data_IF_149067009702
#
_entry.id   IF_149067009702
#
_cell.length_a   1.000
_cell.length_b   1.000
_cell.length_c   1.000
_cell.angle_alpha   90.00
_cell.angle_beta   90.00
_cell.angle_gamma   90.00
#
_symmetry.space_group_name_H-M   'P 1'
#
loop_
_entity.id
_entity.type
_entity.pdbx_description
1 polymer ?
#
# COMPACT_ATOMS: atom_id res chain seq x y z
N UNK A 1 -33.02 -38.27 22.51
CA UNK A 1 -32.38 -36.84 22.65
C UNK A 1 -30.88 -36.30 21.80
N UNK A 2 -30.39 -35.93 21.07
CA UNK A 2 -29.30 -36.03 19.97
C UNK A 2 -28.88 -34.30 20.62
N UNK A 3 -27.36 -34.34 21.21
CA UNK A 3 -26.86 -33.23 21.77
C UNK A 3 -26.26 -32.89 20.49
N UNK A 4 -26.66 -31.93 19.61
CA UNK A 4 -26.10 -30.89 18.73
C UNK A 4 -24.45 -30.60 18.69
N UNK A 5 -23.96 -30.70 18.33
CA UNK A 5 -22.43 -31.08 18.72
C UNK A 5 -22.50 -28.97 17.98
N UNK A 6 -22.11 -28.29 19.12
CA UNK A 6 -21.19 -27.18 18.19
C UNK A 6 -20.10 -26.92 17.10
N UNK A 7 -20.05 -26.91 16.19
CA UNK A 7 -18.59 -27.13 15.86
C UNK A 7 -17.95 -25.64 16.12
N UNK A 8 -16.73 -25.74 16.75
CA UNK A 8 -16.07 -24.41 17.47
C UNK A 8 -15.65 -23.80 15.93
N UNK A 9 -16.08 -22.62 15.46
CA UNK A 9 -15.50 -21.77 14.18
C UNK A 9 -13.80 -21.21 14.34
N UNK A 10 -13.91 -22.04 13.13
CA UNK A 10 -12.01 -21.99 13.54
C UNK A 10 -11.74 -20.28 13.34
N UNK A 11 -10.26 -20.06 13.35
CA UNK A 11 -9.94 -18.45 12.94
C UNK A 11 -10.20 -17.93 12.28
N UNK A 12 -10.87 -18.21 11.15
CA UNK A 12 -11.55 -17.73 10.30
C UNK A 12 -12.77 -16.81 9.86
N UNK A 13 -13.36 -17.76 10.89
CA UNK A 13 -15.24 -17.68 11.34
C UNK A 13 -15.04 -16.29 12.13
N UNK A 14 -14.38 -15.74 12.52
CA UNK A 14 -14.43 -14.36 13.50
C UNK A 14 -14.51 -12.98 12.48
N UNK A 15 -14.12 -13.39 11.49
CA UNK A 15 -13.81 -12.08 10.55
C UNK A 15 -14.72 -12.27 9.38
N UNK A 16 -15.32 -11.10 9.54
CA UNK A 16 -16.61 -10.84 7.74
C UNK A 16 -16.17 -11.67 6.84
N UNK A 17 -17.29 -12.00 6.72
CA UNK A 17 -17.27 -12.72 4.74
C UNK A 17 -16.61 -11.49 3.71
N UNK A 18 -15.86 -12.12 3.25
CA UNK A 18 -15.16 -11.26 2.06
C UNK A 18 -16.14 -10.72 1.47
N UNK A 19 -17.15 -10.55 0.89
CA UNK A 19 -18.18 -10.27 0.04
C UNK A 19 -19.19 -9.10 0.73
N UNK A 20 -19.14 -9.25 2.01
CA UNK A 20 -20.21 -8.43 2.98
C UNK A 20 -19.96 -6.82 2.28
N UNK A 21 -20.70 -6.05 1.96
CA UNK A 21 -21.03 -4.97 1.65
C UNK A 21 -20.19 -3.90 3.13
N UNK A 22 -19.42 -3.12 2.44
CA UNK A 22 -18.69 -2.49 3.86
C UNK A 22 -19.12 -1.02 4.02
N UNK A 23 -19.28 -0.84 5.39
CA UNK A 23 -19.61 0.24 6.04
C UNK A 23 -19.56 1.60 5.62
N UNK A 24 -20.34 2.53 5.63
CA UNK A 24 -20.48 3.93 5.23
C UNK A 24 -19.15 4.64 5.76
N UNK A 25 -18.49 5.07 5.13
CA UNK A 25 -17.08 5.65 5.94
C UNK A 25 -17.91 7.00 6.98
N UNK A 26 -17.16 6.73 7.77
CA UNK A 26 -17.26 7.36 9.21
C UNK A 26 -16.41 9.19 8.92
N UNK A 27 -15.31 9.26 8.36
CA UNK A 27 -14.38 10.36 8.28
C UNK A 27 -15.51 11.14 7.88
N UNK A 28 -15.55 12.73 8.16
CA UNK A 28 -16.06 13.97 7.51
C UNK A 28 -16.14 13.88 5.92
N UNK A 29 -16.88 13.77 5.54
CA UNK A 29 -16.94 13.92 3.75
C UNK A 29 -16.48 15.20 3.55
N UNK A 30 -15.56 16.35 3.98
CA UNK A 30 -15.22 17.27 3.93
C UNK A 30 -13.74 17.14 3.84
N UNK A 31 -13.89 16.53 4.75
CA UNK A 31 -12.18 15.91 4.92
C UNK A 31 -11.60 14.65 3.72
N UNK A 32 -12.40 13.87 3.56
CA UNK A 32 -12.41 12.85 2.57
C UNK A 32 -11.98 13.67 1.15
N UNK A 33 -13.06 14.44 1.05
CA UNK A 33 -13.03 15.43 -0.61
C UNK A 33 -11.68 16.08 -0.35
N UNK A 34 -11.08 16.85 0.61
CA UNK A 34 -10.02 17.70 0.58
C UNK A 34 -8.64 16.28 0.25
N UNK A 35 -8.69 15.41 1.05
CA UNK A 35 -7.56 14.10 0.62
C UNK A 35 -7.06 13.81 -0.85
N UNK A 36 -7.94 14.08 -1.56
CA UNK A 36 -7.18 13.62 -2.91
C UNK A 36 -7.30 15.07 -3.96
N UNK A 37 -6.08 14.89 -4.80
CA UNK A 37 -5.18 15.41 -5.55
C UNK A 37 -5.64 14.75 -6.88
N UNK A 38 -5.87 14.89 -7.74
CA UNK A 38 -5.65 14.42 -9.65
C UNK A 38 -5.13 15.59 -10.37
N UNK A 39 -4.09 15.23 -11.43
CA UNK A 39 -4.00 15.82 -12.41
C UNK A 39 -5.09 16.06 -13.26
N UNK A 40 -5.01 17.00 -14.03
CA UNK A 40 -6.43 17.44 -15.32
C UNK A 40 -6.55 15.75 -16.41
N UNK A 41 -5.27 15.63 -16.41
CA UNK A 41 -5.20 14.11 -17.85
C UNK A 41 -6.17 12.87 -16.63
N UNK A 42 -6.21 13.05 -15.52
CA UNK A 42 -7.29 11.83 -14.63
C UNK A 42 -8.75 12.05 -15.14
N UNK A 43 -9.21 13.34 -15.88
CA UNK A 43 -10.44 13.10 -15.63
C UNK A 43 -10.88 12.85 -17.31
N UNK A 44 -11.72 11.45 -17.38
CA UNK A 44 -12.21 10.84 -18.13
C UNK A 44 -11.11 10.38 -19.32
N UNK A 45 -10.24 9.88 -18.42
CA UNK A 45 -8.52 9.28 -18.98
C UNK A 45 -8.77 8.25 -19.85
N UNK A 46 -8.21 7.87 -20.50
CA UNK A 46 -7.98 6.88 -22.05
C UNK A 46 -7.35 5.59 -21.40
N UNK A 47 -6.16 5.87 -20.20
CA UNK A 47 -5.40 5.07 -19.24
C UNK A 47 -5.48 5.15 -18.21
N UNK A 48 -5.61 3.53 -17.28
CA UNK A 48 -5.66 3.87 -16.00
C UNK A 48 -4.72 5.28 -15.09
N UNK A 49 -5.65 5.99 -14.04
CA UNK A 49 -5.24 6.85 -13.28
C UNK A 49 -4.45 6.03 -12.39
N UNK A 50 -3.11 5.93 -12.07
CA UNK A 50 -2.25 5.92 -10.97
C UNK A 50 -2.71 6.53 -9.45
N UNK A 51 -3.21 6.07 -8.93
CA UNK A 51 -3.68 6.46 -7.39
C UNK A 51 -2.27 6.08 -6.20
N UNK A 52 -1.49 6.92 -5.92
CA UNK A 52 -0.26 7.16 -5.39
C UNK A 52 -0.77 7.35 -3.85
N UNK A 53 -0.39 6.27 -2.87
CA UNK A 53 -0.63 5.81 -1.58
C UNK A 53 0.61 6.55 -0.88
N UNK A 54 1.10 7.38 0.18
CA UNK A 54 1.98 7.60 0.83
C UNK A 54 2.20 6.63 2.30
N UNK A 55 3.81 6.30 2.48
CA UNK A 55 3.86 5.21 3.62
C UNK A 55 3.67 6.22 4.94
N UNK A 56 4.23 6.32 6.08
CA UNK A 56 4.10 6.12 7.26
C UNK A 56 5.26 7.77 7.47
N UNK A 57 4.53 8.31 7.74
CA UNK A 57 5.15 9.38 8.14
C UNK A 57 5.29 10.46 7.38
N UNK A 58 4.73 10.93 6.30
CA UNK A 58 4.57 11.55 5.17
C UNK A 58 3.60 11.70 4.57
N UNK A 59 3.20 12.82 3.95
CA UNK A 59 2.09 13.11 2.80
C UNK A 59 2.49 13.16 1.42
N UNK A 60 2.25 13.28 0.51
CA UNK A 60 1.94 12.80 -0.85
C UNK A 60 3.05 13.92 -1.24
N UNK A 61 3.34 15.23 -0.94
CA UNK A 61 4.16 15.92 -1.36
C UNK A 61 5.62 15.93 -1.26
N UNK A 62 5.61 14.93 0.23
CA UNK A 62 6.90 14.91 0.74
C UNK A 62 7.77 13.69 0.45
N UNK A 63 6.70 12.82 0.06
CA UNK A 63 6.70 11.04 -0.72
C UNK A 63 7.23 10.95 -1.91
N UNK A 64 6.55 12.18 -3.04
CA UNK A 64 6.28 11.42 -4.54
C UNK A 64 6.94 13.06 -4.93
N UNK A 65 6.88 14.36 -4.62
CA UNK A 65 6.82 15.42 -5.52
C UNK A 65 8.51 15.56 -6.41
N UNK A 66 9.66 14.72 -5.39
CA UNK A 66 10.84 14.67 -6.22
C UNK A 66 10.76 13.17 -6.89
N UNK A 67 10.34 12.64 -6.94
CA UNK A 67 10.22 11.29 -7.94
C UNK A 67 9.05 11.09 -8.14
N UNK A 68 8.02 10.26 -8.00
CA UNK A 68 6.87 9.55 -8.68
C UNK A 68 5.84 10.45 -9.54
N UNK A 69 5.87 11.92 -8.50
CA UNK A 69 4.79 13.19 -9.89
C UNK A 69 5.53 12.90 -10.73
N UNK A 70 6.69 13.86 -10.15
CA UNK A 70 7.34 14.26 -11.02
C UNK A 70 7.57 13.40 -12.29
N UNK A 71 8.32 11.74 -12.36
CA UNK A 71 8.62 10.91 -13.33
C UNK A 71 7.06 10.39 -14.64
N UNK A 72 6.05 10.59 -13.65
CA UNK A 72 4.62 10.44 -14.22
C UNK A 72 4.21 11.76 -15.11
N UNK A 73 4.78 12.90 -14.33
CA UNK A 73 4.40 13.96 -15.37
C UNK A 73 5.09 14.00 -16.36
N UNK A 74 6.20 13.64 -16.36
CA UNK A 74 7.47 13.68 -17.35
C UNK A 74 6.40 12.62 -18.58
N UNK A 75 6.05 11.73 -17.79
CA UNK A 75 5.37 10.75 -18.64
C UNK A 75 4.09 10.95 -19.14
N UNK A 76 3.23 12.35 -19.09
CA UNK A 76 1.88 12.42 -19.33
C UNK A 76 1.19 11.36 -18.40
N UNK A 77 1.82 10.58 -17.50
CA UNK A 77 0.92 9.40 -17.05
C UNK A 77 0.11 9.92 -16.16
N UNK A 78 -1.73 9.97 -16.43
CA UNK A 78 -2.67 10.68 -15.70
C UNK A 78 -2.51 9.87 -13.97
N UNK A 79 -2.65 10.81 -12.81
CA UNK A 79 -2.24 10.61 -11.91
C UNK A 79 -3.04 10.83 -10.96
N UNK A 80 -3.63 10.12 -9.41
CA UNK A 80 -3.76 10.96 -7.99
C UNK A 80 -3.15 10.71 -7.04
N UNK A 81 -2.94 11.49 -5.77
CA UNK A 81 -2.55 10.98 -4.96
C UNK A 81 -3.38 11.25 -3.66
N UNK A 82 -3.14 10.28 -2.57
CA UNK A 82 -3.88 10.48 -1.01
C UNK A 82 -3.32 11.26 -0.15
N UNK A 83 -3.57 12.08 0.38
CA UNK A 83 -3.05 12.78 1.97
C UNK A 83 -3.71 11.74 2.92
N UNK A 84 -3.17 11.09 3.88
CA UNK A 84 -3.85 10.08 5.15
C UNK A 84 -3.46 11.20 5.98
N UNK A 85 -4.65 10.73 7.38
CA UNK A 85 -4.55 11.61 8.33
C UNK A 85 -3.48 11.38 9.14
N UNK A 86 -2.90 12.66 9.77
CA UNK A 86 -1.90 12.88 10.23
C UNK A 86 -0.52 11.77 10.16
N UNK A 87 -0.68 12.01 9.02
CA UNK A 87 0.81 11.26 7.88
C UNK A 87 0.84 9.88 7.78
N UNK A 88 -0.28 9.55 7.98
CA UNK A 88 -0.05 7.86 8.28
C UNK A 88 0.16 7.76 9.84
N UNK A 89 0.64 8.14 10.78
CA UNK A 89 1.02 7.68 12.15
C UNK A 89 -0.40 7.34 12.97
N UNK A 90 -1.21 7.11 12.71
CA UNK A 90 -2.48 7.31 13.19
C UNK A 90 -2.93 5.64 13.19
N UNK A 91 -4.64 5.59 13.14
CA UNK A 91 -4.81 4.19 13.12
C UNK A 91 -5.42 4.11 11.85
N UNK A 92 -4.67 2.49 11.06
CA UNK A 92 -4.35 2.62 9.92
C UNK A 92 -5.76 1.93 9.16
N UNK A 93 -6.83 1.52 10.42
CA UNK A 93 -8.00 1.40 9.60
C UNK A 93 -9.08 3.06 9.38
N UNK A 94 -8.52 3.76 9.79
CA UNK A 94 -9.10 5.68 9.53
C UNK A 94 -8.35 5.98 8.36
N UNK A 95 -6.93 5.72 7.94
CA UNK A 95 -6.36 5.88 7.03
C UNK A 95 -6.58 5.03 5.60
N UNK A 96 -7.47 3.70 5.90
CA UNK A 96 -7.91 2.97 4.94
C UNK A 96 -9.51 3.24 4.46
N UNK A 97 -10.35 4.01 5.13
CA UNK A 97 -11.59 5.33 5.01
C UNK A 97 -10.84 5.78 3.96
N UNK A 98 -9.81 6.65 3.94
CA UNK A 98 -9.28 7.89 2.98
C UNK A 98 -9.24 6.92 1.86
N UNK A 99 -8.24 5.91 1.72
CA UNK A 99 -8.32 5.09 0.04
C UNK A 99 -9.13 4.61 -0.37
N UNK A 100 -10.78 4.23 0.27
CA UNK A 100 -11.78 3.48 -0.17
C UNK A 100 -12.11 5.20 -0.85
N UNK A 101 -12.37 6.55 -0.41
CA UNK A 101 -12.53 7.35 -0.79
C UNK A 101 -12.19 7.49 -2.17
N UNK A 102 -10.95 7.83 -1.79
CA UNK A 102 -9.40 8.04 -3.05
C UNK A 102 -9.91 6.54 -4.65
N UNK A 103 -10.17 5.68 -3.90
CA UNK A 103 -10.82 4.67 -5.23
C UNK A 103 -11.51 5.07 -5.64
N UNK A 104 -12.78 5.32 -4.92
CA UNK A 104 -13.83 5.60 -5.94
C UNK A 104 -13.93 6.93 -6.24
N UNK A 105 -13.15 7.91 -5.71
CA UNK A 105 -13.40 9.27 -6.18
C UNK A 105 -12.53 8.89 -7.41
N UNK A 106 -11.22 8.36 -7.73
CA UNK A 106 -10.32 8.57 -8.68
C UNK A 106 -11.12 7.74 -9.92
N UNK A 107 -11.51 6.28 -9.56
CA UNK A 107 -13.02 5.76 -10.64
C UNK A 107 -13.87 5.85 -10.86
N UNK A 108 -14.45 7.46 -10.10
CA UNK A 108 -15.85 7.95 -10.63
C UNK A 108 -14.81 9.29 -11.32
N UNK A 109 -13.86 9.93 -11.27
CA UNK A 109 -13.30 10.82 -12.49
C UNK A 109 -12.47 10.38 -14.06
N UNK A 110 -12.20 9.01 -13.67
CA UNK A 110 -11.04 8.63 -14.79
C UNK A 110 -12.83 8.12 -15.94
N UNK A 111 -13.43 7.47 -15.03
CA UNK A 111 -14.52 6.59 -15.88
C UNK A 111 -13.87 5.14 -16.31
N UNK A 112 -12.71 4.71 -15.62
CA UNK A 112 -12.31 3.54 -16.06
C UNK A 112 -11.49 2.99 -14.56
N UNK A 113 -11.40 1.65 -14.56
CA UNK A 113 -10.44 0.88 -13.29
C UNK A 113 -8.73 1.84 -13.11
N UNK A 114 -8.99 1.82 -12.23
CA UNK A 114 -7.49 2.73 -11.77
C UNK A 114 -6.35 1.68 -11.19
N UNK A 115 -5.29 1.88 -11.02
CA UNK A 115 -4.02 1.14 -10.32
C UNK A 115 -3.83 2.21 -9.14
N UNK A 116 -3.64 1.31 -8.09
CA UNK A 116 -2.51 1.98 -7.03
C UNK A 116 -1.32 1.30 -7.09
N UNK A 117 -0.75 2.49 -6.01
CA UNK A 117 0.33 2.59 -5.75
C UNK A 117 0.57 2.64 -4.43
N UNK A 118 1.29 1.38 -3.71
CA UNK A 118 1.97 2.01 -2.24
C UNK A 118 2.62 1.56 -1.91
N UNK A 119 3.61 2.52 -1.23
CA UNK A 119 4.72 2.44 -0.43
C UNK A 119 4.68 2.05 1.07
N UNK A 120 5.35 1.18 1.46
CA UNK A 120 5.31 0.84 2.56
C UNK A 120 3.98 0.26 3.23
N UNK A 121 3.50 1.33 4.16
CA UNK A 121 2.32 0.93 5.01
C UNK A 121 1.32 1.83 3.77
N UNK A 122 1.68 2.28 2.69
CA UNK A 122 0.93 2.58 2.11
C UNK A 122 -0.21 1.91 0.91
N UNK A 123 0.54 0.38 0.73
CA UNK A 123 0.10 -0.62 0.84
C UNK A 123 -0.73 -1.34 1.41
N UNK A 124 -0.68 -1.37 2.49
CA UNK A 124 -1.56 -1.83 3.53
C UNK A 124 -2.99 -1.52 3.46
N UNK A 125 -3.29 0.25 3.28
CA UNK A 125 -3.96 0.43 3.41
C UNK A 125 -5.01 0.45 2.63
N UNK A 126 -4.62 0.39 1.40
CA UNK A 126 -5.66 -0.49 -0.20
C UNK A 126 -6.10 -1.71 -0.31
N UNK A 127 -4.95 -2.48 0.93
CA UNK A 127 -5.61 -4.34 0.73
C UNK A 127 -6.41 -3.91 1.96
N UNK A 128 -6.66 -3.33 3.05
CA UNK A 128 -7.44 -3.12 3.69
C UNK A 128 -8.65 -2.71 3.30
N UNK A 129 -8.68 -1.59 2.46
CA UNK A 129 -10.11 -1.33 1.77
C UNK A 129 -10.50 -2.34 0.75
N UNK A 130 -9.86 -2.96 0.07
CA UNK A 130 -10.11 -4.24 -1.19
C UNK A 130 -10.36 -5.33 -0.11
N UNK A 131 -10.38 -5.40 1.43
CA UNK A 131 -10.75 -6.49 2.07
C UNK A 131 -12.27 -6.05 2.88
N UNK A 132 -12.53 -5.09 2.92
CA UNK A 132 -13.26 -4.57 3.80
C UNK A 132 -14.49 -3.44 3.03
N UNK A 133 -14.19 -3.57 1.63
CA UNK A 133 -15.18 -2.52 1.31
C UNK A 133 -15.20 -3.18 -0.13
N UNK A 134 -16.04 -4.43 -0.78
CA UNK A 134 -15.73 -5.22 -1.70
C UNK A 134 -15.82 -4.08 -2.56
N UNK A 135 -16.57 -3.26 -2.94
CA UNK A 135 -17.42 -2.55 -3.95
C UNK A 135 -16.52 -1.64 -4.62
N UNK A 136 -15.72 -1.58 -3.87
CA UNK A 136 -13.34 -1.14 -4.89
C UNK A 136 -13.37 -2.00 -5.46
N UNK A 137 -13.34 -3.22 -5.10
CA UNK A 137 -12.61 -4.26 -6.24
C UNK A 137 -12.94 -4.12 -7.54
N UNK A 138 -14.10 -3.89 -7.65
CA UNK A 138 -14.29 -3.80 -9.37
C UNK A 138 -13.93 -2.13 -10.25
N UNK A 139 -13.56 -1.22 -8.91
CA UNK A 139 -12.73 0.21 -9.28
C UNK A 139 -11.17 -0.31 -9.62
N UNK A 140 -10.94 -1.18 -9.20
CA UNK A 140 -9.38 -1.50 -9.35
C UNK A 140 -8.83 -2.66 -10.00
N UNK A 141 -7.50 -2.21 -11.21
CA UNK A 141 -7.14 -3.12 -12.17
C UNK A 141 -5.79 -3.48 -11.85
N UNK A 142 -5.15 -2.71 -10.68
CA UNK A 142 -3.74 -3.06 -10.58
C UNK A 142 -3.53 -2.07 -9.40
N UNK A 143 -2.99 -3.45 -8.67
CA UNK A 143 -2.15 -2.82 -7.28
C UNK A 143 -0.98 -3.32 -7.27
N UNK A 144 0.08 -2.33 -7.16
CA UNK A 144 1.57 -1.91 -6.81
C UNK A 144 1.91 -1.93 -5.47
N UNK A 145 2.44 -2.72 -4.68
CA UNK A 145 3.45 -2.88 -3.36
C UNK A 145 4.85 -2.46 -3.56
N UNK A 146 5.17 -0.99 -3.11
CA UNK A 146 6.62 -0.99 -2.84
C UNK A 146 6.74 -1.53 -1.87
N UNK A 147 7.44 -2.35 -1.55
CA UNK A 147 8.03 -2.99 -0.06
C UNK A 147 6.51 -2.68 1.43
N UNK A 148 5.04 -3.23 0.48
CA UNK A 148 4.41 -3.11 1.19
C UNK A 148 4.38 -4.61 2.61
N UNK A 149 3.83 -3.53 3.62
CA UNK A 149 4.05 -4.30 4.62
C UNK A 149 2.84 -5.21 5.10
N UNK A 150 2.54 -6.49 3.94
CA UNK A 150 1.60 -6.76 3.92
C UNK A 150 1.32 -8.35 4.94
N UNK A 151 2.61 -8.54 5.62
CA UNK A 151 2.23 -9.57 6.50
C UNK A 151 2.91 -9.07 8.07
N UNK A 152 3.21 -7.68 7.83
CA UNK A 152 3.54 -6.93 9.54
C UNK A 152 4.92 -7.00 9.17
N UNK A 153 5.70 -6.76 10.22
CA UNK A 153 7.06 -6.66 10.49
C UNK A 153 7.50 -6.84 11.37
N UNK A 154 8.49 -7.48 11.65
CA UNK A 154 9.74 -8.27 12.85
C UNK A 154 10.45 -7.20 13.74
N UNK A 155 10.40 -6.05 13.14
CA UNK A 155 11.21 -5.27 13.38
C UNK A 155 10.12 -4.02 14.28
N UNK A 156 8.44 -4.27 13.86
CA UNK A 156 7.85 -3.54 14.85
C UNK A 156 7.42 -4.65 16.06
N UNK A 157 7.93 -5.75 16.10
CA UNK A 157 7.68 -6.60 16.83
C UNK A 157 9.07 -6.44 18.11
N UNK A 158 9.77 -5.97 17.86
CA UNK A 158 11.24 -5.78 18.49
C UNK A 158 11.17 -4.47 19.11
N UNK A 159 10.58 -3.17 18.23
CA UNK A 159 10.49 -2.17 18.77
C UNK A 159 9.29 -1.74 20.40
N UNK A 160 8.72 -2.66 19.83
CA UNK A 160 7.48 -2.33 20.73
C UNK A 160 6.69 -3.70 21.22
N UNK A 161 7.99 -4.52 22.31
CA UNK A 161 7.45 -5.57 22.55
C UNK A 161 6.35 -5.69 23.60
N UNK A 162 6.47 -4.45 24.59
CA UNK A 162 4.88 -4.69 25.86
C UNK A 162 3.81 -3.99 24.77
N UNK A 163 4.04 -3.98 24.07
CA UNK A 163 2.50 -3.24 23.22
C UNK A 163 2.39 -1.94 23.26
N UNK A 164 3.20 -1.47 23.53
CA UNK A 164 2.81 0.24 23.96
C UNK A 164 3.81 0.92 22.30
N UNK A 165 2.91 1.55 22.02
CA UNK A 165 3.53 2.18 20.86
C UNK A 165 2.13 3.17 19.96
N UNK A 166 2.92 3.88 18.92
CA UNK A 166 1.66 4.19 18.05
C UNK A 166 0.98 3.58 17.59
N UNK A 167 -0.18 3.55 16.92
CA UNK A 167 -1.27 2.90 16.44
C UNK A 167 -0.92 2.08 14.89
N UNK A 168 -0.53 2.75 14.45
CA UNK A 168 0.35 1.93 12.89
C UNK A 168 1.06 1.16 13.69
N UNK A 169 2.33 1.50 14.12
CA UNK A 169 3.61 0.33 14.64
C UNK A 169 2.84 -0.79 15.32
N UNK A 170 1.79 -0.58 16.10
CA UNK A 170 0.84 -1.36 17.00
C UNK A 170 0.56 -2.75 15.95
N UNK A 171 -0.43 -1.83 14.81
CA UNK A 171 -0.72 -2.75 13.92
C UNK A 171 -0.39 -3.38 12.94
N UNK A 172 1.32 -2.51 12.62
CA UNK A 172 1.78 -3.43 11.79
C UNK A 172 3.14 -4.10 12.18
N UNK A 173 2.60 -4.79 13.58
CA UNK A 173 3.35 -5.89 14.21
C UNK A 173 2.96 -7.21 12.80
N UNK A 174 3.58 -8.17 13.45
CA UNK A 174 3.46 -9.24 12.70
C UNK A 174 2.02 -10.38 13.52
N UNK A 175 2.40 -10.27 14.39
CA UNK A 175 1.12 -10.82 15.46
C UNK A 175 0.03 -9.60 15.45
N UNK A 176 -0.16 -8.68 14.99
CA UNK A 176 -1.32 -7.99 15.59
C UNK A 176 -2.52 -8.67 14.69
N UNK A 177 -3.70 -8.15 15.06
CA UNK A 177 -5.20 -8.08 14.65
C UNK A 177 -5.37 -8.04 13.63
N UNK A 178 -4.67 -6.71 13.58
CA UNK A 178 -5.17 -5.92 12.27
C UNK A 178 -4.68 -6.44 10.59
N UNK A 179 -3.26 -7.28 11.06
CA UNK A 179 -2.79 -7.93 10.26
C UNK A 179 -3.27 -9.39 9.81
N UNK A 180 -3.66 -10.40 11.13
CA UNK A 180 -4.72 -11.12 10.40
C UNK A 180 -6.02 -11.01 10.05
N UNK A 181 -6.66 -9.60 10.32
CA UNK A 181 -8.09 -9.30 9.79
C UNK A 181 -7.51 -9.24 8.46
N UNK A 182 -6.85 -8.22 8.05
CA UNK A 182 -6.93 -8.19 6.47
C UNK A 182 -6.40 -9.03 5.98
N UNK A 183 -5.55 -10.24 6.11
CA UNK A 183 -4.84 -11.67 5.14
C UNK A 183 -6.34 -12.47 5.64
N UNK A 184 -7.70 -12.20 6.54
CA UNK A 184 -8.73 -13.10 6.79
C UNK A 184 -9.45 -13.78 5.38
N UNK A 185 -9.23 -14.78 4.69
CA UNK A 185 -10.39 -15.17 4.28
C UNK A 185 -9.17 -14.91 2.86
N UNK A 186 -9.08 -13.97 2.24
CA UNK A 186 -8.61 -14.18 0.78
C UNK A 186 -7.32 -12.88 0.91
N UNK A 187 -5.89 -13.11 0.13
CA UNK A 187 -5.41 -11.61 0.10
C UNK A 187 -5.14 -11.30 -1.23
N UNK A 188 -5.92 -11.51 -1.89
CA UNK A 188 -5.88 -10.99 -3.56
C UNK A 188 -7.19 -11.61 -4.06
N UNK A 189 -7.81 -10.56 -4.90
CA UNK A 189 -9.13 -10.85 -5.37
C UNK A 189 -9.09 -10.65 -7.12
N UNK A 190 -9.67 -11.58 -7.26
CA UNK A 190 -10.32 -11.49 -8.65
C UNK A 190 -10.33 -10.81 -9.20
N UNK A 191 -10.16 -10.11 -10.56
CA UNK A 191 -10.22 -9.14 -11.18
C UNK A 191 -8.87 -7.73 -11.10
N UNK A 192 -7.95 -7.78 -10.53
CA UNK A 192 -7.30 -7.22 -9.74
C UNK A 192 -6.01 -8.35 -10.18
N UNK A 193 -4.70 -7.56 -10.48
CA UNK A 193 -3.30 -8.12 -10.50
C UNK A 193 -2.82 -7.13 -9.63
N UNK A 194 -2.40 -7.80 -9.41
CA UNK A 194 -1.24 -7.78 -8.41
C UNK A 194 0.77 -7.67 -7.72
N UNK A 195 0.95 -6.94 -8.20
CA UNK A 195 2.54 -6.98 -8.38
C UNK A 195 3.36 -6.22 -7.12
N UNK A 196 3.83 -6.87 -6.10
CA UNK A 196 4.75 -6.66 -5.39
C UNK A 196 5.75 -6.85 -4.64
N UNK A 197 6.64 -5.75 -4.76
CA UNK A 197 7.90 -5.52 -4.89
C UNK A 197 8.58 -5.48 -3.91
N UNK A 198 9.67 -6.23 -3.46
CA UNK A 198 10.96 -6.46 -2.17
C UNK A 198 12.05 -6.11 -2.78
N UNK A 199 12.84 -5.73 -1.27
CA UNK A 199 14.61 -6.01 -1.43
C UNK A 199 15.03 -6.25 -0.82
N UNK A 200 16.18 -7.32 -0.75
CA UNK A 200 17.11 -8.24 0.31
C UNK A 200 17.40 -7.11 1.34
N UNK A 201 17.65 -5.65 1.01
CA UNK A 201 18.15 -4.89 1.67
C UNK A 201 16.98 -3.68 2.58
N UNK A 202 16.14 -4.66 2.98
CA UNK A 202 14.88 -3.74 3.52
C UNK A 202 15.19 -3.89 4.88
N UNK A 203 15.49 -2.98 5.57
CA UNK A 203 15.57 -2.84 6.95
C UNK A 203 14.61 -3.02 8.16
N UNK A 204 13.04 -2.07 7.39
CA UNK A 204 12.06 -2.26 7.66
C UNK A 204 11.18 -3.47 7.90
N UNK A 205 10.63 -4.09 6.26
CA UNK A 205 10.02 -4.98 6.61
C UNK A 205 10.49 -6.35 6.06
N UNK A 206 10.53 -6.78 7.34
CA UNK A 206 11.28 -8.02 7.76
C UNK A 206 10.33 -9.16 8.29
N UNK A 207 10.68 -10.49 8.20
CA UNK A 207 11.80 -11.36 7.33
C UNK A 207 11.46 -11.33 5.58
N UNK A 208 12.18 -11.29 5.01
CA UNK A 208 12.17 -11.37 3.75
C UNK A 208 10.87 -12.34 3.67
N UNK A 209 10.33 -11.93 2.14
CA UNK A 209 8.98 -12.46 2.29
C UNK A 209 7.55 -12.42 2.90
N UNK A 210 7.83 -11.46 3.43
CA UNK A 210 6.74 -10.68 4.45
C UNK A 210 5.79 -9.46 3.80
N UNK A 211 6.46 -9.47 1.90
CA UNK A 211 5.64 -8.53 1.53
C UNK A 211 5.02 -9.47 0.50
N UNK A 212 5.22 -10.49 0.11
CA UNK A 212 4.50 -11.48 -0.40
C UNK A 212 3.04 -11.95 -0.70
N UNK A 213 2.76 -11.99 -1.68
CA UNK A 213 1.09 -12.36 -1.39
C UNK A 213 0.61 -13.10 -1.66
N UNK A 214 -0.79 -14.00 -1.74
CA UNK A 214 -1.02 -15.39 -2.07
C UNK A 214 -1.95 -15.48 -3.09
N UNK A 215 -2.12 -16.12 -4.56
CA UNK A 215 -2.83 -15.78 -5.23
C UNK A 215 -2.11 -16.51 -6.43
N UNK A 216 -3.01 -16.77 -7.71
CA UNK A 216 -2.15 -17.73 -8.68
C UNK A 216 -1.16 -16.55 -9.00
N UNK A 217 -0.43 -17.22 -10.19
CA UNK A 217 0.59 -16.14 -10.58
C UNK A 217 -0.35 -15.72 -12.10
N UNK A 218 -0.86 -15.98 -12.51
CA UNK A 218 -2.11 -15.72 -13.78
C UNK A 218 -2.28 -13.64 -12.99
N UNK A 219 -1.84 -13.80 -12.11
CA UNK A 219 -2.69 -12.19 -11.44
C UNK A 219 -2.01 -11.97 -10.21
N UNK A 220 -0.77 -12.77 -9.68
CA UNK A 220 -0.08 -12.01 -8.76
C UNK A 220 1.56 -12.49 -9.09
N UNK A 221 2.14 -11.48 -9.08
CA UNK A 221 3.96 -11.40 -9.01
C UNK A 221 4.51 -10.84 -7.86
N UNK A 222 4.83 -11.72 -7.06
CA UNK A 222 6.46 -11.16 -6.14
C UNK A 222 7.64 -11.25 -6.52
N UNK A 223 7.96 -10.14 -6.66
CA UNK A 223 9.26 -9.88 -7.37
C UNK A 223 10.37 -8.98 -6.74
N UNK A 224 11.25 -9.90 -6.08
CA UNK A 224 12.59 -8.80 -5.57
C UNK A 224 13.34 -8.23 -6.60
N UNK A 225 13.83 -6.76 -6.35
CA UNK A 225 14.52 -6.32 -7.26
C UNK A 225 15.82 -6.90 -7.70
N UNK A 226 16.67 -7.62 -6.85
CA UNK A 226 18.02 -8.27 -6.77
C UNK A 226 17.49 -9.62 -7.56
N UNK A 227 15.88 -10.08 -7.78
CA UNK A 227 15.86 -11.44 -9.22
C UNK A 227 16.27 -10.52 -10.38
N UNK A 228 16.34 -9.00 -10.63
CA UNK A 228 15.67 -8.79 -12.00
C UNK A 228 17.99 -7.61 -12.10
N UNK A 229 18.23 -7.13 -11.21
CA UNK A 229 19.41 -6.18 -11.24
C UNK A 229 20.27 -6.90 -9.51
N UNK A 230 20.64 -8.16 -9.51
CA UNK A 230 21.63 -8.68 -8.30
C UNK A 230 22.47 -7.93 -7.63
N UNK A 231 22.80 -6.93 -8.49
CA UNK A 231 23.52 -5.55 -7.54
C UNK A 231 22.94 -4.14 -7.29
N UNK A 232 21.52 -4.58 -7.41
CA UNK A 232 21.08 -3.29 -7.08
C UNK A 232 21.14 -3.55 -5.00
N UNK A 233 20.60 -2.39 -4.72
CA UNK A 233 21.18 -1.83 -3.16
C UNK A 233 20.38 -1.29 -2.69
N UNK A 234 19.43 -1.01 -2.89
CA UNK A 234 18.07 0.20 -2.73
C UNK A 234 17.45 -0.46 -1.68
N UNK A 235 17.02 0.55 -0.25
CA UNK A 235 16.68 -0.08 0.98
C UNK A 235 15.36 0.16 1.03
N UNK A 236 14.21 0.30 2.30
CA UNK A 236 13.28 0.16 2.15
C UNK A 236 12.87 1.64 1.24
N UNK A 237 13.10 2.43 1.92
CA UNK A 237 13.10 3.97 1.28
C UNK A 237 13.30 4.21 -0.34
N UNK A 238 14.93 3.47 -0.50
CA UNK A 238 14.99 3.58 -2.16
C UNK A 238 13.83 2.85 -2.74
N UNK A 239 13.22 1.58 -2.69
CA UNK A 239 12.44 0.96 -3.37
C UNK A 239 11.19 1.77 -3.57
N UNK A 240 10.61 2.31 -2.66
CA UNK A 240 9.02 3.08 -2.22
C UNK A 240 9.33 4.76 -3.68
N UNK A 241 10.62 5.11 -3.66
CA UNK A 241 10.90 6.72 -3.37
C UNK A 241 11.68 6.85 -4.72
N UNK A 242 12.87 6.20 -5.52
CA UNK A 242 14.01 6.51 -6.22
C UNK A 242 14.68 5.42 -7.07
N UNK A 243 14.09 3.98 -7.13
CA UNK A 243 14.32 2.81 -7.06
C UNK A 243 14.20 2.79 -8.67
N UNK A 244 14.99 2.65 -9.80
CA UNK A 244 15.30 2.56 -10.89
C UNK A 244 14.30 1.28 -11.45
N UNK A 245 14.50 0.34 -11.30
CA UNK A 245 14.07 -1.43 -10.94
C UNK A 245 12.52 -1.48 -10.52
N UNK A 246 12.41 -1.03 -9.41
CA UNK A 246 11.01 -0.50 -8.57
C UNK A 246 10.48 -0.33 -10.04
N UNK A 247 10.27 1.28 -10.18
CA UNK A 247 9.83 2.20 -10.94
C UNK A 247 9.33 1.71 -12.66
N UNK A 248 10.12 0.96 -13.18
CA UNK A 248 10.26 0.19 -14.52
C UNK A 248 9.33 -1.59 -14.20
N UNK A 249 9.16 -1.90 -12.79
CA UNK A 249 8.61 -2.99 -12.71
C UNK A 249 6.92 -2.37 -12.76
N UNK A 250 6.59 -1.30 -11.88
CA UNK A 250 5.21 -0.75 -11.49
C UNK A 250 4.87 0.01 -13.58
N UNK A 251 5.73 0.37 -13.75
CA UNK A 251 4.70 0.78 -15.03
C UNK A 251 4.60 0.05 -16.11
N UNK A 252 5.57 -1.15 -15.91
CA UNK A 252 5.39 -2.73 -16.49
C UNK A 252 3.67 -3.23 -16.32
N UNK A 253 3.62 -2.95 -14.78
CA UNK A 253 2.26 -3.48 -14.44
C UNK A 253 1.31 -2.71 -15.13
N UNK A 254 1.57 -1.32 -14.90
CA UNK A 254 0.42 -0.27 -15.19
C UNK A 254 0.39 0.09 -16.89
N UNK A 255 1.00 -0.75 -17.74
CA UNK A 255 0.78 -0.84 -19.25
C UNK A 255 1.04 -2.00 -20.09
N UNK A 256 0.35 -3.19 -19.13
CA UNK A 256 -0.20 -4.30 -19.90
C UNK A 256 -0.86 -4.95 -19.06
N UNK A 257 -1.60 -5.62 -19.47
CA UNK A 257 -2.45 -7.02 -18.43
C UNK A 257 -1.88 -8.05 -18.00
N UNK A 258 -2.39 -7.74 -16.61
CA UNK A 258 -1.56 -8.68 -15.94
C UNK A 258 -0.57 -7.87 -14.96
N UNK A 259 -0.30 -8.40 -13.80
CA UNK A 259 0.74 -8.25 -12.71
C UNK A 259 2.04 -7.73 -13.72
N UNK A 260 2.95 -7.45 -13.20
CA UNK A 260 4.48 -7.29 -14.16
C UNK A 260 4.87 -7.99 -13.91
N UNK A 261 5.66 -8.00 -15.43
CA UNK A 261 6.39 -9.09 -16.00
C UNK A 261 7.41 -8.77 -16.54
N UNK A 262 8.61 -9.77 -15.39
CA UNK A 262 9.89 -9.10 -14.74
C UNK A 262 10.61 -9.77 -16.32
N UNK A 263 10.13 -10.42 -17.32
CA UNK A 263 11.22 -10.61 -18.42
C UNK A 263 10.97 -9.46 -19.68
N UNK A 264 9.61 -8.75 -19.32
CA UNK A 264 9.69 -7.37 -20.29
C UNK A 264 10.12 -6.38 -19.63
N UNK A 265 10.63 -6.15 -18.98
CA UNK A 265 11.91 -5.45 -18.15
C UNK A 265 13.25 -5.60 -18.73
N UNK A 266 13.45 -4.25 -19.25
CA UNK A 266 15.14 -4.79 -19.66
C UNK A 266 15.81 -4.47 -18.50
N UNK A 267 17.36 -5.79 -18.94
CA UNK A 267 18.34 -5.35 -18.04
C UNK A 267 18.86 -3.80 -17.78
N UNK A 268 18.99 -3.35 -18.68
CA UNK A 268 19.44 -1.73 -18.56
C UNK A 268 18.91 -0.64 -17.82
N UNK A 269 18.05 -1.10 -17.30
CA UNK A 269 17.14 -0.80 -16.24
C UNK A 269 18.49 -0.72 -14.71
N UNK A 270 19.04 -2.06 -14.78
CA UNK A 270 20.28 -2.05 -13.88
C UNK A 270 21.81 -0.99 -14.13
N UNK A 271 21.92 -0.61 -15.15
CA UNK A 271 22.69 0.40 -14.88
C UNK A 271 22.21 1.98 -14.63
N UNK A 272 21.15 2.06 -14.10
CA UNK A 272 20.44 3.59 -13.67
C UNK A 272 20.57 3.82 -12.54
N UNK A 273 20.89 4.65 -11.78
CA UNK A 273 21.04 4.74 -10.07
C UNK A 273 19.77 4.99 -9.27
N UNK A 274 19.01 6.20 -10.14
CA UNK A 274 17.55 6.92 -10.36
C UNK A 274 16.73 6.33 -11.37
N UNK A 275 15.37 6.24 -10.84
CA UNK A 275 14.22 6.17 -11.51
C UNK A 275 14.09 7.85 -12.13
N UNK A 276 12.93 7.93 -13.17
CA UNK A 276 13.03 9.36 -14.16
C UNK A 276 12.53 9.62 -13.09
N UNK A 277 12.35 10.88 -13.29
CA UNK A 277 11.67 12.02 -12.58
C UNK A 277 12.81 12.68 -11.31
N UNK A 278 13.51 11.89 -11.00
CA UNK A 278 14.43 12.14 -9.89
C UNK A 278 15.95 13.20 -10.05
N UNK A 279 16.24 14.32 -9.64
CA UNK A 279 16.91 15.07 -10.38
C UNK A 279 18.05 14.93 -9.16
N UNK A 280 19.24 14.12 -9.95
CA UNK A 280 20.86 13.86 -8.88
C UNK A 280 21.27 15.21 -8.27
N UNK A 281 20.94 15.99 -8.97
CA UNK A 281 21.71 17.42 -7.99
C UNK A 281 20.94 17.57 -6.73
N UNK A 282 20.12 17.09 -6.87
CA UNK A 282 18.79 17.69 -5.53
C UNK A 282 18.47 16.12 -4.89
N UNK A 283 18.82 14.83 -5.37
CA UNK A 283 18.61 13.42 -4.73
C UNK A 283 18.79 13.77 -2.93
N UNK A 284 20.23 13.91 -2.96
CA UNK A 284 20.89 13.81 -1.27
C UNK A 284 19.84 14.67 -0.41
N UNK A 285 19.46 16.05 -0.61
CA UNK A 285 18.83 17.01 -0.06
C UNK A 285 17.45 16.46 0.28
N UNK A 286 16.72 16.42 -1.05
CA UNK A 286 15.34 15.54 -1.02
C UNK A 286 14.84 14.46 0.24
N UNK A 287 15.67 13.43 -0.18
CA UNK A 287 15.89 12.28 0.43
C UNK A 287 15.79 12.50 1.88
N UNK A 288 16.86 13.38 2.50
CA UNK A 288 16.92 13.70 3.56
C UNK A 288 15.87 14.67 4.17
N UNK A 289 14.77 15.16 3.18
CA UNK A 289 14.06 16.03 3.41
C UNK A 289 12.94 15.15 4.15
N UNK A 290 12.57 13.89 3.26
CA UNK A 290 11.78 12.77 3.55
C UNK A 290 12.24 12.50 5.21
N UNK A 291 13.59 11.73 5.02
CA UNK A 291 13.65 10.88 6.38
C UNK A 291 13.63 12.11 7.49
N UNK A 292 13.74 13.17 7.73
CA UNK A 292 13.71 14.70 8.33
C UNK A 292 12.24 14.37 8.85
N UNK A 293 11.61 14.65 7.66
CA UNK A 293 9.78 14.48 7.67
C UNK A 293 9.27 13.66 8.70
N UNK A 294 9.27 12.05 7.93
CA UNK A 294 9.19 10.95 8.20
C UNK A 294 9.20 10.53 9.84
N UNK A 295 10.20 10.53 10.04
CA UNK A 295 11.09 10.58 11.47
C UNK A 295 10.37 11.94 12.55
N UNK A 296 10.41 13.27 12.15
CA UNK A 296 9.65 14.31 13.22
C UNK A 296 7.76 13.52 12.70
N UNK A 297 7.57 13.46 12.70
CA UNK A 297 5.94 12.91 12.51
C UNK A 297 5.75 11.39 13.05
N UNK A 298 6.96 10.42 13.37
CA UNK A 298 6.72 9.26 13.72
C UNK A 298 7.02 9.38 15.15
N UNK A 299 8.07 10.22 15.42
CA UNK A 299 8.60 10.64 16.76
C UNK A 299 7.20 11.32 17.71
N UNK A 300 6.27 12.02 17.10
CA UNK A 300 5.29 12.82 17.11
C UNK A 300 4.16 11.94 17.91
N UNK A 301 4.21 10.71 17.17
CA UNK A 301 3.16 10.13 17.37
C UNK A 301 2.76 10.24 18.79
N UNK A 302 1.33 9.45 18.72
CA UNK A 302 0.72 9.53 20.31
C UNK A 302 0.85 7.93 20.54
N UNK A 303 1.43 7.79 21.34
CA UNK A 303 1.82 6.02 21.92
C UNK A 303 0.47 5.93 22.60
N UNK A 304 0.02 4.40 22.23
CA UNK A 304 -1.17 4.29 23.14
C UNK A 304 -0.54 2.63 23.81
N UNK A 305 -1.70 2.42 24.72
CA UNK A 305 -1.38 1.13 25.73
C UNK A 305 -1.66 -0.23 25.05
N UNK A 306 -1.97 -0.46 23.91
CA UNK A 306 -2.48 -1.12 23.20
C UNK A 306 -2.41 -0.98 21.65
N UNK A 307 -2.92 -2.16 20.91
CA UNK A 307 -3.08 -1.84 19.35
C UNK A 307 -4.36 -1.62 19.65
N UNK A 308 -4.87 -0.34 18.66
CA UNK A 308 -5.97 -0.13 18.16
C UNK A 308 -7.13 -1.35 18.29
N UNK A 309 -8.62 -1.28 18.70
CA UNK A 309 -9.42 -2.30 18.89
C UNK A 309 -9.68 -2.39 17.11
N UNK A 310 -9.95 -3.05 16.47
CA UNK A 310 -10.72 -3.51 15.32
C UNK A 310 -11.72 -3.11 15.09
N UNK A 311 -12.41 -2.22 14.16
CA UNK A 311 -13.77 -1.72 14.22
C UNK A 311 -14.64 -2.45 13.82
N UNK A 312 -16.11 -2.40 14.31
CA UNK A 312 -17.20 -3.36 14.63
C UNK A 312 -17.49 -4.57 13.09
N UNK A 313 -17.11 -3.64 12.22
CA UNK A 313 -17.34 -4.19 10.39
C UNK A 313 -16.23 -5.07 10.15
N UNK A 314 -15.10 -5.56 10.77
CA UNK A 314 -14.32 -6.19 10.74
C UNK A 314 -14.80 -7.68 11.04
N UNK A 315 -15.76 -7.87 12.10
CA UNK A 315 -15.82 -9.12 12.64
C UNK A 315 -17.20 -9.32 11.45
N UNK A 316 -17.43 -11.09 11.97
CA UNK A 316 -18.53 -11.92 11.52
C UNK A 316 -19.53 -10.83 12.33
N UNK A 317 -20.53 -10.83 11.82
CA UNK A 317 -21.93 -10.19 12.66
C UNK A 317 -22.36 -11.46 14.18
N UNK A 318 -22.00 -11.23 14.89
CA UNK A 318 -22.80 -11.94 16.72
C UNK A 318 -24.09 -11.85 16.00
#
# INVERSE_FOLDING_TARGET
>A
MALAASASAGPTDQYAPIDRPGPRLSVPAADLRASVKCTPSAYHSRREVALLVPGTGVGPIEAYAWNWLAALDKADYPHCAVTLPGNSVGDVQESAEYVVHAIRHTYRISRSKIAVIGASQGGVSPRFALRFWPDTRAMVADYVGLAAVNHGSSQNDIAYPDGNGPAFALQLKRTSKFIEAMNSGKETFPGISYTSLSTSHDQFVTPEGTTDLSGPASRVANISLQSICPADSSDHIGIGTSDAVAYALAMNALTHAGPADPEAVSTSVCDQTLMPGVDPSTYESDLAAFIKTSTANITKARVLPAEPTLKPYVFASR
#
